data_IF_078539537227
#
_entry.id   IF_078539537227
#
_cell.length_a   1.000
_cell.length_b   1.000
_cell.length_c   1.000
_cell.angle_alpha   90.00
_cell.angle_beta   90.00
_cell.angle_gamma   90.00
#
_symmetry.space_group_name_H-M   'P 1'
#
loop_
_entity.id
_entity.type
_entity.pdbx_description
1 polymer ?
#
# COMPACT_ATOMS: atom_id res chain seq x y z
N UNK A 1 40.18 2.32 -23.20
CA UNK A 1 41.59 2.21 -22.86
C UNK A 1 42.10 1.15 -21.69
N UNK A 2 42.77 0.09 -22.01
CA UNK A 2 42.76 -1.33 -21.15
C UNK A 2 43.37 -1.33 -19.92
N UNK A 3 43.06 -2.22 -19.09
CA UNK A 3 43.75 -2.86 -17.52
C UNK A 3 42.79 -2.28 -16.55
N UNK A 4 42.79 -3.44 -15.50
CA UNK A 4 43.50 -4.41 -15.34
C UNK A 4 42.07 -5.62 -15.12
N UNK A 5 42.46 -6.89 -15.39
CA UNK A 5 42.33 -8.31 -14.56
C UNK A 5 43.10 -8.66 -13.48
N UNK A 6 42.55 -8.72 -12.45
CA UNK A 6 43.28 -9.67 -11.73
C UNK A 6 41.81 -10.94 -11.19
N UNK A 7 42.53 -12.06 -11.67
CA UNK A 7 41.68 -13.35 -11.46
C UNK A 7 41.50 -13.60 -9.49
N UNK A 8 40.02 -14.23 -9.78
CA UNK A 8 40.13 -15.08 -8.96
C UNK A 8 39.55 -16.30 -9.33
N UNK A 9 39.86 -17.36 -9.77
CA UNK A 9 39.77 -18.39 -10.12
C UNK A 9 39.31 -19.66 -8.68
N UNK A 10 38.32 -19.89 -8.86
CA UNK A 10 37.02 -21.31 -8.20
C UNK A 10 36.06 -21.58 -9.10
N UNK A 11 36.22 -22.02 -9.77
CA UNK A 11 34.72 -23.15 -10.50
C UNK A 11 34.40 -23.99 -9.43
N UNK A 12 33.15 -23.56 -9.75
CA UNK A 12 31.47 -24.28 -9.02
C UNK A 12 30.50 -23.92 -9.27
N UNK A 13 30.07 -24.43 -10.27
CA UNK A 13 28.36 -24.26 -10.72
C UNK A 13 27.50 -22.92 -10.24
N UNK A 14 27.11 -22.36 -10.80
CA UNK A 14 26.16 -21.51 -10.31
C UNK A 14 25.09 -21.54 -11.81
N UNK A 15 23.78 -21.93 -11.16
CA UNK A 15 22.42 -22.19 -12.26
C UNK A 15 22.28 -20.89 -12.94
N UNK A 16 21.64 -21.57 -14.44
CA UNK A 16 21.60 -20.60 -15.23
C UNK A 16 20.44 -20.24 -15.23
N UNK A 17 19.48 -19.63 -14.85
CA UNK A 17 18.35 -19.05 -14.16
C UNK A 17 18.03 -17.66 -13.98
N UNK A 18 19.13 -16.86 -13.66
CA UNK A 18 18.69 -15.15 -13.38
C UNK A 18 19.05 -14.70 -14.67
N UNK A 19 19.85 -15.28 -15.85
CA UNK A 19 20.27 -14.32 -17.15
C UNK A 19 18.91 -14.58 -18.10
N UNK A 20 17.80 -15.18 -17.92
CA UNK A 20 16.47 -14.60 -18.79
C UNK A 20 15.68 -13.44 -18.39
N UNK A 21 15.60 -12.83 -16.48
CA UNK A 21 14.79 -11.88 -16.58
C UNK A 21 16.12 -10.08 -16.82
N UNK A 22 17.48 -10.40 -17.07
CA UNK A 22 17.87 -9.45 -17.48
C UNK A 22 17.75 -8.96 -19.09
N UNK A 23 17.53 -9.99 -19.54
CA UNK A 23 17.53 -9.47 -21.21
C UNK A 23 16.04 -9.09 -21.69
N UNK A 24 15.31 -9.02 -20.84
CA UNK A 24 14.26 -8.46 -20.85
C UNK A 24 14.08 -7.01 -20.39
N UNK A 25 14.93 -6.35 -19.76
CA UNK A 25 15.11 -5.40 -18.68
C UNK A 25 15.85 -4.67 -19.56
N UNK A 26 16.71 -4.89 -21.05
CA UNK A 26 17.53 -4.55 -21.28
C UNK A 26 17.18 -4.27 -22.83
N UNK A 27 16.43 -4.61 -23.47
CA UNK A 27 15.05 -4.40 -24.97
C UNK A 27 13.95 -3.34 -24.28
N UNK A 28 13.54 -3.00 -23.39
CA UNK A 28 12.97 -1.85 -23.03
C UNK A 28 13.25 -0.69 -22.72
N UNK A 29 14.57 -0.42 -23.18
CA UNK A 29 15.86 0.97 -23.39
C UNK A 29 15.03 2.10 -24.67
N UNK A 30 14.25 2.53 -24.63
CA UNK A 30 13.50 2.91 -25.66
C UNK A 30 12.28 3.48 -26.10
N UNK A 31 10.97 2.89 -25.13
CA UNK A 31 10.22 3.48 -25.30
C UNK A 31 9.50 4.36 -23.73
N UNK A 32 9.55 5.58 -23.74
CA UNK A 32 8.72 6.49 -22.89
C UNK A 32 8.02 5.98 -21.75
N UNK A 33 7.71 5.28 -20.59
CA UNK A 33 6.89 4.93 -19.97
C UNK A 33 5.43 5.93 -20.26
N UNK A 34 4.62 5.01 -20.31
CA UNK A 34 2.85 5.75 -19.60
C UNK A 34 2.87 6.33 -18.93
N UNK A 35 2.12 7.47 -18.38
CA UNK A 35 1.80 7.87 -17.29
C UNK A 35 0.48 7.29 -16.66
N UNK A 36 0.57 7.02 -15.31
CA UNK A 36 -0.30 6.56 -14.99
C UNK A 36 -1.58 7.59 -14.32
N UNK A 37 -2.91 7.22 -14.85
CA UNK A 37 -3.76 8.65 -14.76
C UNK A 37 -4.89 7.97 -13.81
N UNK A 38 -5.12 6.54 -13.87
CA UNK A 38 -6.37 6.57 -12.84
C UNK A 38 -5.94 4.55 -12.93
N UNK A 39 -6.64 3.74 -12.28
CA UNK A 39 -6.87 2.60 -11.96
C UNK A 39 -8.34 2.48 -11.49
N UNK A 40 -8.90 1.47 -12.13
CA UNK A 40 -10.10 0.65 -12.18
C UNK A 40 -9.76 -0.57 -11.68
N UNK A 41 -10.87 -0.91 -10.39
CA UNK A 41 -10.99 -2.36 -9.52
C UNK A 41 -11.96 -3.01 -10.21
N UNK A 42 -11.97 -4.65 -10.15
CA UNK A 42 -13.17 -5.67 -9.86
C UNK A 42 -13.20 -5.42 -7.95
N UNK A 43 -14.25 -5.75 -7.34
CA UNK A 43 -14.53 -6.05 -6.18
C UNK A 43 -13.42 -7.50 -5.77
N UNK A 44 -14.73 -8.46 -5.59
CA UNK A 44 -14.52 -9.71 -5.33
C UNK A 44 -13.44 -10.16 -5.78
N UNK A 45 -12.39 -11.09 -5.13
CA UNK A 45 -11.44 -11.69 -5.41
C UNK A 45 -10.02 -10.17 -5.76
N UNK A 46 -9.87 -9.70 -5.54
CA UNK A 46 -9.75 -8.62 -6.30
C UNK A 46 -9.20 -7.49 -4.83
N UNK A 47 -10.15 -6.84 -4.25
CA UNK A 47 -10.35 -5.85 -3.07
C UNK A 47 -10.86 -6.15 -2.11
N UNK A 48 -11.65 -7.51 -2.07
CA UNK A 48 -12.38 -8.30 -1.17
C UNK A 48 -12.16 -9.63 -1.19
N UNK A 49 -12.25 -10.68 -0.06
CA UNK A 49 -12.26 -11.95 -0.34
C UNK A 49 -13.11 -12.12 -0.60
N UNK A 50 -13.62 -13.53 -1.66
CA UNK A 50 -14.93 -13.72 -2.29
C UNK A 50 -15.81 -14.57 -0.69
N UNK A 51 -16.70 -13.70 -0.34
CA UNK A 51 -17.72 -14.47 0.53
C UNK A 51 -19.17 -15.38 0.72
N UNK A 52 -19.33 -14.74 -0.74
CA UNK A 52 -20.77 -15.73 -1.40
C UNK A 52 -20.13 -17.15 -2.11
N UNK A 53 -20.92 -17.87 -1.56
CA UNK A 53 -21.23 -18.85 -2.09
C UNK A 53 -21.99 -19.52 -3.32
N UNK A 54 -22.14 -18.55 -4.47
CA UNK A 54 -23.08 -18.91 -5.63
C UNK A 54 -23.40 -20.12 -5.73
N UNK A 55 -22.59 -21.29 -5.50
CA UNK A 55 -23.24 -22.69 -5.65
C UNK A 55 -24.46 -23.05 -5.01
N UNK A 56 -24.31 -22.69 -3.60
CA UNK A 56 -25.34 -22.42 -2.90
C UNK A 56 -26.73 -21.49 -3.12
N UNK A 57 -25.98 -20.61 -3.51
CA UNK A 57 -27.18 -19.39 -3.62
C UNK A 57 -28.23 -20.00 -4.80
N UNK A 58 -27.79 -20.40 -6.09
CA UNK A 58 -28.12 -21.05 -6.86
C UNK A 58 -29.14 -22.35 -6.94
N UNK A 59 -28.36 -22.98 -5.77
CA UNK A 59 -29.56 -24.38 -5.72
C UNK A 59 -30.42 -23.74 -4.64
N UNK A 60 -30.40 -23.08 -3.62
CA UNK A 60 -31.51 -22.23 -2.92
C UNK A 60 -32.52 -21.66 -3.98
N UNK A 61 -31.98 -21.22 -5.26
CA UNK A 61 -32.85 -20.50 -5.97
C UNK A 61 -33.93 -21.35 -6.79
N UNK A 62 -33.47 -22.44 -6.85
CA UNK A 62 -33.50 -23.27 -7.79
C UNK A 62 -33.54 -23.14 -9.30
N UNK A 63 -32.02 -22.20 -9.77
CA UNK A 63 -31.91 -21.60 -10.74
C UNK A 63 -30.63 -22.89 -11.22
N UNK A 64 -30.15 -23.02 -12.39
CA UNK A 64 -28.79 -24.17 -12.98
C UNK A 64 -27.89 -22.98 -12.78
N UNK A 65 -26.44 -23.54 -12.81
CA UNK A 65 -25.18 -22.83 -12.78
C UNK A 65 -24.76 -22.12 -13.73
N UNK A 66 -25.35 -22.72 -15.04
CA UNK A 66 -25.05 -21.62 -16.37
C UNK A 66 -25.57 -20.65 -16.50
N UNK A 67 -27.13 -20.72 -15.92
CA UNK A 67 -27.86 -19.56 -16.16
C UNK A 67 -27.52 -18.58 -15.47
N UNK A 68 -27.93 -16.99 -15.99
CA UNK A 68 -27.80 -15.84 -14.91
C UNK A 68 -28.82 -15.55 -13.51
N UNK A 69 -28.78 -15.76 -12.87
CA UNK A 69 -29.57 -15.69 -11.91
C UNK A 69 -30.96 -14.89 -11.43
N UNK A 70 -30.07 -13.61 -12.08
CA UNK A 70 -31.40 -12.56 -12.04
C UNK A 70 -32.38 -12.67 -13.09
N UNK A 71 -31.90 -13.08 -14.54
CA UNK A 71 -32.73 -13.18 -15.43
C UNK A 71 -33.55 -14.14 -15.35
N UNK A 72 -33.30 -15.58 -14.58
CA UNK A 72 -34.08 -16.69 -14.42
C UNK A 72 -34.93 -16.36 -13.22
N UNK A 73 -34.80 -15.40 -12.37
CA UNK A 73 -35.52 -15.28 -11.30
C UNK A 73 -36.40 -14.28 -11.64
N UNK A 74 -36.45 -13.14 -12.77
CA UNK A 74 -37.18 -12.37 -13.47
C UNK A 74 -38.70 -13.22 -14.18
N UNK A 75 -38.02 -14.20 -14.61
CA UNK A 75 -38.76 -15.28 -15.36
C UNK A 75 -39.66 -16.01 -14.71
N UNK A 76 -39.57 -16.84 -13.03
CA UNK A 76 -40.22 -17.08 -12.48
C UNK A 76 -41.64 -16.63 -11.81
N UNK A 77 -42.56 -17.53 -11.51
CA UNK A 77 -43.89 -17.34 -11.10
C UNK A 77 -43.73 -15.96 -9.94
N UNK A 78 -44.34 -15.34 -9.57
CA UNK A 78 -44.22 -13.85 -8.39
C UNK A 78 -43.82 -14.75 -7.23
N UNK A 79 -44.58 -15.93 -6.82
CA UNK A 79 -44.36 -16.35 -5.52
C UNK A 79 -42.71 -16.75 -5.47
N UNK A 80 -42.28 -17.79 -6.41
CA UNK A 80 -40.72 -18.37 -6.87
C UNK A 80 -39.90 -17.16 -6.56
N UNK A 81 -40.47 -16.03 -7.37
CA UNK A 81 -39.41 -14.72 -7.71
C UNK A 81 -39.61 -13.91 -6.27
N UNK A 82 -40.41 -14.18 -5.36
CA UNK A 82 -40.23 -13.79 -3.96
C UNK A 82 -39.23 -14.30 -3.11
N UNK A 83 -39.66 -15.53 -3.56
CA UNK A 83 -38.72 -16.20 -2.32
C UNK A 83 -37.24 -16.20 -2.70
N UNK A 84 -36.93 -16.54 -4.09
CA UNK A 84 -35.47 -16.40 -4.77
C UNK A 84 -34.66 -15.05 -4.62
N UNK A 85 -35.60 -14.19 -4.42
CA UNK A 85 -35.18 -12.38 -3.78
C UNK A 85 -34.93 -12.47 -2.67
N UNK A 86 -35.59 -13.41 -1.98
CA UNK A 86 -35.14 -12.96 -0.49
C UNK A 86 -33.98 -13.75 -0.25
N UNK A 87 -33.87 -15.04 -0.71
CA UNK A 87 -32.65 -15.81 -0.17
C UNK A 87 -31.56 -14.93 -0.92
N UNK A 88 -31.49 -14.22 -2.08
CA UNK A 88 -30.45 -13.50 -2.68
C UNK A 88 -30.00 -12.40 -1.38
N UNK A 89 -30.93 -11.68 -1.23
CA UNK A 89 -30.69 -10.59 -0.13
C UNK A 89 -30.59 -10.92 0.87
N UNK A 90 -30.59 -11.94 1.56
CA UNK A 90 -30.38 -12.61 2.86
C UNK A 90 -28.57 -12.57 2.63
N UNK A 91 -28.39 -13.85 1.39
CA UNK A 91 -27.06 -14.33 1.35
C UNK A 91 -26.04 -13.16 1.55
N UNK A 92 -26.60 -12.00 0.28
CA UNK A 92 -25.55 -11.33 0.36
C UNK A 92 -25.55 -10.06 1.35
N UNK A 93 -26.83 -9.85 2.21
CA UNK A 93 -26.25 -9.45 3.55
C UNK A 93 -25.47 -9.80 4.41
N UNK A 94 -25.56 -11.10 4.54
CA UNK A 94 -24.43 -11.95 5.49
C UNK A 94 -23.05 -11.87 4.73
N UNK A 95 -22.88 -11.22 3.69
CA UNK A 95 -21.65 -11.74 3.00
C UNK A 95 -21.21 -10.06 3.25
N UNK A 96 -22.25 -9.44 2.93
CA UNK A 96 -21.78 -7.91 3.09
C UNK A 96 -21.12 -7.32 4.83
N UNK A 97 -21.81 -8.40 5.93
CA UNK A 97 -21.38 -8.14 7.29
C UNK A 97 -19.89 -8.66 7.23
N UNK A 98 -19.96 -9.95 6.84
CA UNK A 98 -18.56 -10.26 7.00
C UNK A 98 -17.68 -10.30 5.59
N UNK A 99 -17.63 -9.25 5.25
CA UNK A 99 -17.05 -8.63 4.58
C UNK A 99 -15.51 -8.80 4.68
N UNK A 100 -14.44 -9.46 4.02
CA UNK A 100 -12.87 -9.28 4.28
C UNK A 100 -11.86 -8.06 3.16
N UNK A 101 -11.03 -7.36 3.28
CA UNK A 101 -9.93 -6.95 2.17
C UNK A 101 -9.07 -7.83 2.20
N UNK A 102 -8.90 -8.04 0.67
CA UNK A 102 -7.94 -8.75 0.08
C UNK A 102 -6.17 -8.52 0.50
N UNK A 103 -5.12 -9.33 0.76
CA UNK A 103 -3.96 -8.86 1.27
C UNK A 103 -3.49 -7.78 0.40
N UNK A 104 -3.40 -6.32 1.30
CA UNK A 104 -3.01 -5.66 0.38
C UNK A 104 -3.77 -4.65 0.03
N UNK A 105 -4.74 -4.79 -0.12
CA UNK A 105 -5.88 -3.63 -0.71
C UNK A 105 -6.09 -2.37 0.01
N UNK A 106 -5.84 -2.01 1.44
CA UNK A 106 -5.88 -0.99 2.23
C UNK A 106 -4.36 -0.19 1.66
N UNK A 107 -3.18 -0.71 1.93
CA UNK A 107 -2.11 -0.55 1.58
C UNK A 107 -1.87 0.30 -0.02
N UNK A 108 -2.22 -0.39 -0.84
CA UNK A 108 -2.23 -0.10 -2.13
C UNK A 108 -3.09 1.13 -2.41
N UNK A 109 -4.54 1.26 -2.02
CA UNK A 109 -5.20 2.56 -2.12
C UNK A 109 -4.44 3.52 -1.46
N UNK A 110 -4.14 3.59 -0.07
CA UNK A 110 -3.36 4.71 0.50
C UNK A 110 -2.18 5.21 -0.32
N UNK A 111 -1.78 4.23 -1.43
CA UNK A 111 -0.52 4.35 -2.37
C UNK A 111 -1.07 5.39 -3.30
N UNK A 112 -1.78 5.02 -3.95
CA UNK A 112 -2.49 5.36 -5.23
C UNK A 112 -3.05 6.89 -4.58
N UNK A 113 -3.34 7.02 -3.47
CA UNK A 113 -3.91 8.15 -2.81
C UNK A 113 -3.22 9.46 -2.50
N UNK A 114 -2.24 8.55 -2.08
CA UNK A 114 -0.89 9.97 -2.04
C UNK A 114 0.04 10.11 -2.88
N UNK A 115 0.01 9.25 -4.17
CA UNK A 115 0.33 9.71 -5.43
C UNK A 115 -0.64 10.68 -6.18
N UNK A 116 -2.19 10.98 -5.83
CA UNK A 116 -3.05 12.14 -6.41
C UNK A 116 -3.64 10.47 -7.35
N UNK A 117 -3.76 9.82 -7.53
CA UNK A 117 -3.87 8.43 -8.51
C UNK A 117 -5.43 8.72 -8.58
N UNK A 118 -6.95 8.73 -9.16
CA UNK A 118 -7.80 8.87 -8.70
C UNK A 118 -8.43 6.96 -8.84
N UNK A 119 -9.39 6.49 -8.57
CA UNK A 119 -9.43 5.26 -8.38
C UNK A 119 -11.02 4.46 -8.53
N UNK A 120 -11.33 3.79 -9.64
CA UNK A 120 -13.04 3.52 -9.91
C UNK A 120 -13.08 2.03 -9.77
N UNK A 121 -14.31 1.99 -9.32
CA UNK A 121 -14.80 0.17 -8.98
C UNK A 121 -16.02 -0.30 -9.89
N UNK A 122 -15.85 -1.06 -10.67
CA UNK A 122 -16.35 -1.54 -11.65
C UNK A 122 -16.87 -3.24 -11.48
N UNK A 123 -17.79 -3.72 -11.03
CA UNK A 123 -18.43 -4.58 -10.06
C UNK A 123 -19.74 -4.89 -10.34
N UNK A 124 -20.24 -6.72 -10.47
CA UNK A 124 -21.23 -7.20 -10.63
C UNK A 124 -22.12 -7.07 -9.44
N UNK A 125 -21.55 -6.68 -8.09
CA UNK A 125 -22.30 -6.20 -6.69
C UNK A 125 -23.07 -5.31 -7.40
N UNK A 126 -24.07 -5.52 -6.00
CA UNK A 126 -25.09 -4.12 -6.41
C UNK A 126 -24.44 -3.23 -5.42
N UNK A 127 -25.53 -2.14 -5.72
CA UNK A 127 -24.93 -0.67 -4.94
C UNK A 127 -25.08 -1.03 -3.72
N UNK A 128 -25.84 -1.48 -2.86
CA UNK A 128 -25.97 -2.05 -1.13
C UNK A 128 -24.79 -2.46 -0.90
N UNK A 129 -24.22 -3.59 -1.72
CA UNK A 129 -23.05 -3.94 -1.27
C UNK A 129 -21.80 -2.92 -1.47
N UNK A 130 -21.71 -2.45 -2.73
CA UNK A 130 -20.66 -1.29 -3.11
C UNK A 130 -20.72 -0.24 -2.02
N UNK A 131 -21.72 0.34 -1.42
CA UNK A 131 -21.95 1.02 0.04
C UNK A 131 -21.70 0.37 1.32
N UNK A 132 -21.41 -0.96 1.37
CA UNK A 132 -20.84 -1.68 2.52
C UNK A 132 -19.24 -1.81 2.31
N UNK A 133 -19.21 -1.97 1.21
CA UNK A 133 -17.16 -1.68 0.69
C UNK A 133 -16.86 -0.43 0.97
N UNK A 134 -17.31 1.08 0.96
CA UNK A 134 -17.07 2.12 0.94
C UNK A 134 -17.14 2.50 2.36
N UNK A 135 -18.21 1.69 3.19
CA UNK A 135 -18.48 2.29 4.64
C UNK A 135 -17.04 1.55 5.28
N UNK A 136 -16.80 0.62 5.11
CA UNK A 136 -15.70 -0.42 5.55
C UNK A 136 -14.21 0.10 5.16
N UNK A 137 -14.00 0.62 3.94
CA UNK A 137 -12.58 1.31 3.59
C UNK A 137 -12.49 2.43 4.16
N UNK A 138 -13.32 3.25 4.62
CA UNK A 138 -13.90 4.97 5.90
C UNK A 138 -13.33 4.28 7.02
N UNK A 139 -13.95 3.35 7.65
CA UNK A 139 -13.65 3.15 8.52
C UNK A 139 -12.24 2.17 8.93
N UNK A 140 -12.24 1.92 8.56
CA UNK A 140 -10.99 0.79 8.27
C UNK A 140 -9.37 1.87 8.35
N UNK A 141 -9.73 2.17 6.94
CA UNK A 141 -8.42 2.77 6.54
C UNK A 141 -9.04 4.19 5.92
N UNK A 142 -10.01 5.30 6.48
CA UNK A 142 -10.29 6.51 5.97
C UNK A 142 -10.11 7.23 4.72
N UNK A 143 -10.56 5.76 4.31
CA UNK A 143 -10.12 5.80 2.46
C UNK A 143 -11.46 6.43 1.87
N UNK A 144 -11.42 7.70 1.03
CA UNK A 144 -12.61 7.78 0.32
C UNK A 144 -13.32 7.12 -0.18
N UNK A 145 -14.30 6.85 -0.98
CA UNK A 145 -15.12 5.96 -1.62
C UNK A 145 -14.41 5.74 -3.22
N UNK A 146 -14.79 5.29 -3.91
CA UNK A 146 -14.63 4.97 -5.12
C UNK A 146 -15.40 5.57 -6.25
N UNK A 147 -14.94 6.73 -7.29
CA UNK A 147 -15.43 7.83 -8.14
C UNK A 147 -15.06 7.58 -9.13
N UNK A 148 -16.38 7.19 -10.30
CA UNK A 148 -17.00 6.45 -9.83
C UNK A 148 -16.83 5.02 -9.64
N UNK A 149 -18.12 4.62 -8.80
CA UNK A 149 -18.56 3.15 -8.89
C UNK A 149 -19.65 2.85 -9.31
N UNK A 150 -19.12 1.49 -10.34
CA UNK A 150 -20.06 0.95 -11.19
C UNK A 150 -20.16 -0.21 -10.66
N UNK A 151 -22.06 -0.51 -10.32
CA UNK A 151 -22.18 -1.73 -9.85
C UNK A 151 -23.09 -2.92 -11.00
N UNK A 152 -23.92 -3.82 -10.71
CA UNK A 152 -24.91 -4.14 -11.54
C UNK A 152 -25.88 -3.61 -11.44
N UNK A 153 -26.25 -2.74 -11.20
CA UNK A 153 -27.96 -1.67 -10.46
C UNK A 153 -27.48 -0.80 -11.56
N UNK A 154 -26.39 0.01 -12.23
CA UNK A 154 -26.23 0.46 -13.03
C UNK A 154 -26.36 0.46 -14.39
N UNK A 155 -26.87 1.65 -15.52
CA UNK A 155 -27.51 0.83 -16.61
C UNK A 155 -26.30 0.99 -17.59
N UNK A 156 -25.04 0.24 -17.16
CA UNK A 156 -24.27 -0.29 -17.90
C UNK A 156 -23.97 -1.58 -18.42
N UNK A 157 -23.26 -1.59 -19.85
CA UNK A 157 -23.32 -3.55 -19.95
C UNK A 157 -22.72 -4.21 -18.71
N UNK A 158 -22.56 -5.13 -19.32
CA UNK A 158 -21.27 -6.34 -18.28
C UNK A 158 -20.26 -6.13 -18.53
N UNK A 159 -19.14 -6.44 -17.68
CA UNK A 159 -18.12 -6.93 -18.13
C UNK A 159 -18.06 -8.35 -18.97
N UNK A 160 -17.60 -8.68 -19.78
CA UNK A 160 -16.50 -8.00 -20.62
C UNK A 160 -16.54 -6.69 -21.32
N UNK A 161 -17.79 -5.66 -21.46
CA UNK A 161 -17.87 -4.82 -22.17
C UNK A 161 -17.44 -3.62 -22.13
N UNK A 162 -16.82 -2.87 -22.94
CA UNK A 162 -15.98 -1.57 -22.20
C UNK A 162 -16.92 -0.38 -21.77
N UNK A 163 -17.98 -0.41 -22.06
CA UNK A 163 -18.95 0.67 -21.57
C UNK A 163 -18.43 1.48 -20.61
N UNK A 164 -18.23 0.50 -19.62
CA UNK A 164 -17.96 1.14 -17.98
C UNK A 164 -16.40 1.71 -17.98
N UNK A 165 -16.10 1.37 -18.86
CA UNK A 165 -14.27 2.20 -19.00
C UNK A 165 -14.83 3.24 -19.80
N UNK A 166 -15.57 3.28 -20.68
CA UNK A 166 -15.62 4.73 -21.25
C UNK A 166 -16.51 5.70 -20.24
N UNK A 167 -16.99 4.98 -19.86
CA UNK A 167 -18.12 6.35 -18.83
C UNK A 167 -16.93 6.82 -17.84
N UNK A 168 -16.01 5.85 -17.09
CA UNK A 168 -15.07 6.26 -15.97
C UNK A 168 -14.49 7.44 -17.02
N UNK A 169 -13.63 6.60 -18.47
CA UNK A 169 -12.90 8.10 -19.11
C UNK A 169 -13.37 9.38 -18.94
N UNK A 170 -14.31 9.29 -19.65
CA UNK A 170 -15.34 10.67 -19.91
C UNK A 170 -15.50 11.24 -18.55
N UNK A 171 -16.11 10.64 -17.20
CA UNK A 171 -15.81 11.18 -16.05
C UNK A 171 -14.61 11.79 -14.88
N UNK A 172 -13.72 11.28 -15.39
CA UNK A 172 -12.20 11.99 -15.25
C UNK A 172 -11.79 12.14 -16.21
N UNK A 173 -11.70 12.70 -17.42
CA UNK A 173 -11.72 13.86 -18.21
C UNK A 173 -10.83 13.48 -19.07
N UNK A 174 -10.61 11.79 -19.35
CA UNK A 174 -9.62 11.92 -20.21
C UNK A 174 -9.66 10.58 -20.90
N UNK A 175 -8.98 10.51 -22.30
CA UNK A 175 -9.07 9.42 -23.11
C UNK A 175 -8.97 7.88 -22.98
N UNK A 176 -9.74 7.00 -22.76
CA UNK A 176 -9.41 6.02 -22.75
C UNK A 176 -7.86 5.40 -23.82
N UNK A 177 -7.13 4.23 -22.78
CA UNK A 177 -5.80 4.16 -23.44
C UNK A 177 -5.09 3.81 -22.19
N UNK A 178 -4.05 2.96 -22.20
CA UNK A 178 -3.21 2.56 -21.02
C UNK A 178 -2.49 3.21 -20.34
N UNK A 179 -2.81 4.73 -20.27
CA UNK A 179 -2.85 5.42 -19.12
C UNK A 179 -3.63 5.09 -18.45
N UNK A 180 -5.02 4.15 -18.23
CA UNK A 180 -5.65 3.72 -17.48
C UNK A 180 -5.54 2.40 -17.33
N UNK A 181 -5.41 1.77 -15.57
CA UNK A 181 -4.91 0.39 -15.58
C UNK A 181 -6.53 -0.62 -14.94
N UNK A 182 -6.80 -1.54 -15.55
CA UNK A 182 -7.55 -2.48 -15.11
C UNK A 182 -6.99 -3.19 -14.39
N UNK A 183 -7.46 -3.53 -12.76
CA UNK A 183 -6.89 -4.56 -11.89
C UNK A 183 -8.13 -5.36 -11.61
N UNK A 184 -8.43 -6.68 -11.82
CA UNK A 184 -9.25 -7.74 -11.58
C UNK A 184 -8.12 -9.36 -11.16
N UNK A 185 -9.25 -10.18 -10.74
CA UNK A 185 -8.53 -11.74 -10.64
C UNK A 185 -9.16 -12.54 -11.76
N UNK A 186 -9.73 -12.43 -12.63
CA UNK A 186 -10.69 -13.04 -13.61
C UNK A 186 -10.13 -12.91 -15.00
N UNK A 187 -9.19 -13.62 -15.62
CA UNK A 187 -8.77 -13.72 -17.18
C UNK A 187 -9.73 -12.95 -18.30
N UNK A 188 -10.45 -14.02 -18.44
CA UNK A 188 -12.11 -14.15 -18.82
C UNK A 188 -12.99 -12.86 -18.86
N UNK A 189 -12.96 -11.96 -17.50
CA UNK A 189 -13.49 -11.11 -17.12
C UNK A 189 -12.73 -9.69 -17.75
N UNK A 190 -11.97 -9.47 -16.43
CA UNK A 190 -11.17 -8.35 -15.75
C UNK A 190 -10.12 -7.78 -17.15
N UNK A 191 -9.40 -9.13 -17.38
CA UNK A 191 -8.31 -8.89 -18.26
C UNK A 191 -9.03 -8.64 -20.32
N UNK A 192 -9.70 -9.47 -20.22
CA UNK A 192 -10.61 -9.37 -21.42
C UNK A 192 -11.19 -7.92 -21.38
N UNK A 193 -12.35 -7.61 -20.25
CA UNK A 193 -12.64 -6.03 -20.22
C UNK A 193 -11.64 -5.13 -19.98
N UNK A 194 -10.53 -4.90 -19.68
CA UNK A 194 -9.55 -4.03 -19.58
C UNK A 194 -9.22 -3.96 -21.53
N UNK A 195 -8.63 -5.07 -22.09
CA UNK A 195 -8.54 -4.85 -23.50
C UNK A 195 -9.61 -4.45 -24.66
N UNK A 196 -10.53 -5.16 -24.44
CA UNK A 196 -11.94 -4.63 -24.93
C UNK A 196 -11.55 -2.70 -25.40
N UNK A 197 -11.62 -2.39 -23.66
CA UNK A 197 -11.35 -1.08 -23.40
C UNK A 197 -9.52 -0.12 -23.89
N UNK A 198 -8.76 -1.10 -24.56
CA UNK A 198 -7.81 -0.91 -25.22
C UNK A 198 -6.80 -0.29 -23.73
N UNK A 199 -7.28 -0.40 -22.40
CA UNK A 199 -6.35 0.00 -20.77
C UNK A 199 -5.23 -1.10 -20.39
N UNK A 200 -4.48 -0.40 -19.55
CA UNK A 200 -3.72 -1.70 -19.46
C UNK A 200 -3.95 -2.54 -17.93
N UNK A 201 -3.73 -3.97 -17.87
CA UNK A 201 -4.11 -5.03 -17.11
C UNK A 201 -3.14 -5.27 -16.14
N UNK A 202 -4.02 -5.28 -14.84
CA UNK A 202 -2.65 -6.03 -13.83
C UNK A 202 -3.78 -7.15 -13.57
N UNK A 203 -3.65 -8.70 -13.29
CA UNK A 203 -3.84 -9.80 -12.65
C UNK A 203 -3.60 -10.35 -11.37
N UNK A 204 -4.25 -10.03 -10.51
CA UNK A 204 -4.28 -10.49 -9.13
C UNK A 204 -4.54 -12.14 -8.99
N UNK A 205 -3.82 -13.07 -9.21
CA UNK A 205 -3.85 -14.51 -9.34
C UNK A 205 -3.42 -15.53 -7.87
N UNK A 206 -4.36 -14.76 -6.73
CA UNK A 206 -4.61 -15.63 -5.40
C UNK A 206 -5.40 -15.40 -4.50
N UNK A 207 -5.83 -16.52 -4.81
CA UNK A 207 -6.68 -17.77 -3.65
C UNK A 207 -7.34 -18.75 -4.33
N UNK A 208 -7.58 -19.22 -5.13
CA UNK A 208 -7.92 -20.33 -5.70
C UNK A 208 -7.53 -20.92 -7.12
N UNK A 209 -6.25 -20.62 -7.15
CA UNK A 209 -5.65 -21.76 -8.11
C UNK A 209 -4.09 -22.30 -7.69
N UNK A 210 -3.98 -23.56 -7.37
CA UNK A 210 -2.70 -24.14 -6.40
C UNK A 210 -1.71 -23.46 -7.21
N UNK A 211 -1.09 -22.93 -6.19
CA UNK A 211 0.90 -22.62 -6.28
C UNK A 211 1.82 -23.45 -6.02
N UNK A 212 1.22 -24.44 -7.41
CA UNK A 212 2.85 -25.18 -7.83
C UNK A 212 3.58 -24.85 -8.96
N UNK A 213 4.60 -24.40 -8.48
CA UNK A 213 6.13 -24.45 -9.24
C UNK A 213 5.63 -24.19 -10.59
N UNK A 214 5.71 -22.55 -10.98
CA UNK A 214 5.70 -22.23 -11.89
C UNK A 214 5.87 -20.51 -12.30
N UNK A 215 6.14 -20.14 -12.78
CA UNK A 215 6.20 -18.47 -12.75
C UNK A 215 5.08 -17.90 -13.25
N UNK A 216 4.10 -16.84 -12.19
CA UNK A 216 2.79 -16.71 -12.77
C UNK A 216 1.87 -16.31 -14.35
N UNK A 217 1.27 -17.24 -14.54
CA UNK A 217 1.02 -17.24 -16.15
C UNK A 217 0.10 -16.00 -15.82
N UNK A 218 0.73 -15.09 -17.13
CA UNK A 218 0.08 -13.53 -16.77
C UNK A 218 -1.94 -14.20 -17.31
N UNK A 219 -2.03 -14.88 -18.15
CA UNK A 219 -3.20 -15.32 -19.08
C UNK A 219 -3.55 -14.28 -19.74
N UNK A 220 -2.94 -13.19 -20.09
CA UNK A 220 -2.39 -11.82 -21.19
C UNK A 220 -2.55 -10.49 -20.56
N UNK A 221 -2.78 -10.81 -19.44
CA UNK A 221 -2.63 -9.36 -18.64
C UNK A 221 -1.41 -8.86 -18.95
N UNK A 222 -0.91 -7.44 -18.64
CA UNK A 222 0.72 -6.65 -18.82
C UNK A 222 0.82 -6.57 -17.39
N UNK A 223 0.79 -6.90 -16.45
CA UNK A 223 1.38 -7.35 -15.11
C UNK A 223 0.02 -8.23 -14.48
N UNK A 224 0.89 -9.36 -13.86
CA UNK A 224 0.74 -10.01 -12.78
C UNK A 224 1.55 -10.45 -11.53
N UNK A 225 0.55 -10.54 -10.67
CA UNK A 225 0.79 -10.32 -8.88
C UNK A 225 -0.05 -11.26 -8.02
N UNK A 226 0.49 -12.13 -7.13
CA UNK A 226 0.10 -12.77 -6.11
C UNK A 226 -1.12 -12.27 -5.36
N UNK A 227 -0.74 -10.90 -4.74
CA UNK A 227 -1.60 -10.12 -4.25
C UNK A 227 -1.58 -8.45 -4.14
N UNK A 228 -2.47 -7.73 -4.23
CA UNK A 228 -1.90 -6.18 -3.99
C UNK A 228 -1.40 -5.68 -3.50
N UNK A 229 -0.63 -6.22 -2.70
CA UNK A 229 1.13 -5.57 -1.59
C UNK A 229 2.15 -5.60 -3.12
N UNK A 230 1.92 -6.33 -4.17
CA UNK A 230 3.50 -6.30 -5.01
C UNK A 230 3.07 -5.47 -6.07
N UNK A 231 1.60 -5.22 -6.21
CA UNK A 231 1.40 -4.05 -7.57
C UNK A 231 1.94 -3.06 -7.48
N UNK A 232 2.26 -2.03 -6.67
CA UNK A 232 2.68 -0.73 -6.31
C UNK A 232 4.46 -0.69 -7.09
N UNK A 233 4.86 -1.48 -6.69
CA UNK A 233 6.56 -1.37 -6.91
C UNK A 233 6.61 -1.87 -8.28
N UNK A 234 5.89 -2.66 -9.06
CA UNK A 234 5.47 -3.07 -10.43
C UNK A 234 5.00 -1.81 -11.51
N UNK A 235 3.97 -0.98 -10.42
CA UNK A 235 3.55 0.01 -11.07
C UNK A 235 4.49 1.29 -11.49
N UNK A 236 5.44 1.85 -10.22
CA UNK A 236 6.52 2.21 -10.24
C UNK A 236 7.58 1.82 -11.55
N UNK A 237 7.90 0.89 -11.61
CA UNK A 237 8.94 0.28 -12.59
C UNK A 237 7.85 0.68 -14.30
N UNK A 238 6.60 0.37 -14.29
CA UNK A 238 6.11 0.31 -15.68
C UNK A 238 5.77 1.54 -16.14
N UNK A 239 5.27 2.43 -15.39
CA UNK A 239 4.35 3.66 -15.44
C UNK A 239 5.67 4.85 -15.48
N UNK A 240 5.23 6.02 -15.88
CA UNK A 240 5.54 6.90 -14.92
C UNK A 240 4.43 7.59 -14.12
N UNK A 241 4.98 7.58 -13.10
CA UNK A 241 3.97 7.45 -11.92
C UNK A 241 3.78 9.10 -11.78
N UNK A 242 3.06 9.61 -11.38
CA UNK A 242 2.99 11.70 -11.35
C UNK A 242 3.04 12.46 -10.10
N UNK A 243 2.55 13.41 -9.74
CA UNK A 243 2.92 14.26 -8.61
C UNK A 243 4.09 14.35 -8.21
N UNK A 244 3.88 15.32 -6.89
CA UNK A 244 5.50 15.30 -6.38
C UNK A 244 6.16 14.25 -5.74
N UNK A 245 5.51 13.33 -5.47
CA UNK A 245 6.39 11.93 -5.05
C UNK A 245 6.98 10.50 -6.19
N UNK A 246 6.35 11.27 -7.36
CA UNK A 246 5.99 10.17 -8.67
C UNK A 246 7.83 10.17 -9.33
N UNK A 247 7.75 9.38 -10.28
CA UNK A 247 9.00 8.37 -10.74
C UNK A 247 9.87 10.02 -11.80
N UNK A 248 9.63 10.96 -11.67
CA UNK A 248 9.53 12.30 -12.36
C UNK A 248 10.48 13.24 -11.52
N UNK A 249 9.91 12.70 -9.92
CA UNK A 249 9.90 13.68 -8.92
C UNK A 249 11.65 14.36 -8.84
N UNK A 250 12.32 15.11 -8.79
CA UNK A 250 13.95 15.13 -8.50
C UNK A 250 14.42 14.68 -7.00
N UNK A 251 15.75 14.14 -7.57
CA UNK A 251 16.24 13.79 -6.04
C UNK A 251 16.50 15.11 -5.23
N UNK A 252 15.73 15.55 -4.47
CA UNK A 252 15.91 16.57 -3.61
C UNK A 252 17.20 16.13 -2.31
N UNK A 253 18.31 16.81 -2.48
CA UNK A 253 19.49 16.90 -1.64
C UNK A 253 19.18 17.86 -0.52
N UNK A 254 18.68 16.95 0.70
CA UNK A 254 18.39 17.64 1.76
C UNK A 254 19.59 18.31 2.82
N UNK A 255 20.09 19.57 2.78
CA UNK A 255 20.93 19.70 3.47
C UNK A 255 20.47 19.12 5.17
N UNK A 256 22.02 18.68 6.20
CA UNK A 256 21.65 18.27 7.31
C UNK A 256 21.43 19.06 7.80
N UNK A 257 20.71 19.32 8.05
CA UNK A 257 19.67 20.30 9.30
C UNK A 257 20.91 20.41 10.39
N UNK A 258 20.91 21.95 10.94
CA UNK A 258 21.43 22.29 12.41
C UNK A 258 20.63 22.67 13.41
N UNK A 259 20.75 22.79 14.61
CA UNK A 259 20.00 23.17 15.94
C UNK A 259 20.15 24.44 15.64
N UNK A 260 18.85 24.96 15.43
CA UNK A 260 18.51 26.60 15.12
C UNK A 260 17.91 27.37 16.57
N UNK A 261 17.94 26.65 17.40
CA UNK A 261 17.69 27.30 19.03
C UNK A 261 18.22 26.66 19.85
N UNK A 262 18.56 27.65 20.99
CA UNK A 262 19.15 26.88 22.37
C UNK A 262 18.64 26.54 22.85
N UNK A 263 17.32 25.87 22.91
CA UNK A 263 16.48 24.77 23.48
C UNK A 263 16.85 23.31 22.69
N UNK A 264 16.97 23.61 20.86
CA UNK A 264 17.25 21.91 20.30
C UNK A 264 18.66 21.82 20.63
N UNK A 265 19.60 22.45 20.26
CA UNK A 265 21.12 22.66 20.68
C UNK A 265 21.49 21.85 22.03
N UNK A 266 20.59 22.11 23.73
CA UNK A 266 20.56 21.82 24.71
C UNK A 266 20.35 20.40 24.55
N UNK A 267 19.35 20.37 23.92
CA UNK A 267 19.17 18.46 23.32
C UNK A 267 19.73 18.23 22.89
N UNK A 268 20.12 18.37 21.47
CA UNK A 268 20.97 17.76 21.04
C UNK A 268 22.18 17.25 21.61
N UNK A 269 22.66 17.84 22.67
CA UNK A 269 24.30 17.99 23.06
C UNK A 269 24.03 16.84 24.37
N UNK A 270 22.54 16.79 25.17
CA UNK A 270 22.03 16.14 26.32
C UNK A 270 22.27 17.22 27.72
N UNK A 271 22.41 18.01 27.23
CA UNK A 271 22.20 19.13 28.34
C UNK A 271 21.03 19.63 29.12
N UNK A 272 20.29 18.43 29.89
CA UNK A 272 19.20 18.57 30.76
C UNK A 272 19.05 19.51 31.51
N UNK A 273 20.35 20.10 32.25
CA UNK A 273 20.45 21.37 33.06
C UNK A 273 20.36 22.58 32.63
N UNK A 274 20.31 22.79 30.82
CA UNK A 274 19.94 24.05 30.38
C UNK A 274 18.74 23.71 29.36
N UNK A 275 17.97 22.67 29.40
CA UNK A 275 16.39 22.23 29.13
C UNK A 275 16.02 22.93 30.23
N UNK A 276 15.95 22.33 31.56
CA UNK A 276 15.25 22.92 32.55
C UNK A 276 15.23 24.33 32.49
N UNK A 277 16.14 25.56 32.34
CA UNK A 277 15.72 26.68 32.21
C UNK A 277 14.78 27.81 31.14
N UNK A 278 14.21 26.78 30.23
CA UNK A 278 13.64 26.99 29.44
C UNK A 278 11.84 26.51 29.20
N UNK A 279 11.05 27.64 28.79
CA UNK A 279 9.35 27.36 29.12
C UNK A 279 9.28 26.74 28.20
N UNK A 280 7.48 25.63 28.42
CA UNK A 280 7.32 24.64 28.09
C UNK A 280 6.93 24.82 26.02
N UNK A 281 6.64 25.74 25.75
CA UNK A 281 6.12 26.70 24.60
C UNK A 281 7.52 26.48 23.74
N UNK A 282 8.91 26.68 24.26
CA UNK A 282 10.10 26.89 23.94
C UNK A 282 10.94 25.27 23.60
N UNK A 283 10.21 24.39 24.71
CA UNK A 283 10.69 22.77 25.08
C UNK A 283 9.75 22.36 23.58
N UNK A 284 8.57 22.78 23.37
CA UNK A 284 7.92 22.37 22.14
C UNK A 284 7.54 23.25 20.74
N UNK A 285 8.72 24.27 20.88
CA UNK A 285 8.50 25.13 19.34
C UNK A 285 9.82 24.22 18.67
N UNK A 286 9.24 24.25 17.35
CA UNK A 286 10.15 24.18 16.28
C UNK A 286 11.49 25.56 15.71
N UNK A 287 12.52 24.28 15.86
CA UNK A 287 13.55 25.64 15.12
C UNK A 287 13.14 25.98 13.90
N UNK A 288 14.31 26.80 13.40
CA UNK A 288 14.29 27.44 11.89
C UNK A 288 14.41 25.98 10.91
N UNK A 289 14.89 25.00 11.31
CA UNK A 289 15.30 24.03 10.42
C UNK A 289 13.57 22.82 10.75
N UNK A 290 13.35 23.62 11.35
CA UNK A 290 11.64 22.82 11.20
C UNK A 290 11.72 21.80 12.69
N UNK A 291 12.57 21.00 13.18
CA UNK A 291 13.04 20.23 13.95
C UNK A 291 12.06 20.79 15.47
N UNK A 292 11.82 20.25 16.64
CA UNK A 292 11.43 20.36 17.82
C UNK A 292 13.03 19.78 18.72
N UNK A 293 13.18 20.16 20.00
CA UNK A 293 14.29 19.71 20.87
C UNK A 293 13.85 18.49 21.15
N UNK A 294 12.98 17.60 21.09
CA UNK A 294 12.47 16.48 20.89
C UNK A 294 13.20 15.27 19.71
N UNK A 295 12.88 15.94 18.80
CA UNK A 295 13.78 15.17 17.73
C UNK A 295 14.98 15.35 17.22
N UNK A 296 15.69 16.61 17.92
CA UNK A 296 17.23 16.66 18.33
C UNK A 296 17.73 15.85 18.99
N UNK A 297 17.42 15.58 20.20
CA UNK A 297 17.88 14.96 21.03
C UNK A 297 17.64 13.16 20.97
N UNK A 298 16.32 12.94 19.86
CA UNK A 298 16.28 11.60 19.42
C UNK A 298 17.05 11.24 17.98
N UNK A 299 17.44 12.39 17.55
CA UNK A 299 18.86 12.14 16.31
C UNK A 299 19.88 11.86 16.88
N UNK A 300 19.98 12.64 18.04
CA UNK A 300 21.51 12.41 18.60
C UNK A 300 21.68 11.53 19.88
N UNK A 301 20.36 10.68 19.85
CA UNK A 301 20.14 9.26 21.06
C UNK A 301 20.44 10.00 22.41
N UNK A 302 20.41 11.17 23.00
CA UNK A 302 20.70 11.65 24.19
C UNK A 302 18.96 11.33 24.82
N UNK A 303 19.34 9.91 25.58
CA UNK A 303 17.89 9.57 26.58
C UNK A 303 17.51 10.57 27.32
N UNK A 304 18.74 10.94 27.98
CA UNK A 304 17.95 11.71 29.62
C UNK A 304 17.03 13.14 29.41
N UNK A 305 17.31 13.40 28.08
CA UNK A 305 16.83 15.01 27.16
C UNK A 305 15.90 14.64 26.84
N UNK A 306 15.39 13.30 26.68
CA UNK A 306 14.10 12.81 25.36
C UNK A 306 13.16 12.65 26.68
N UNK A 307 13.75 11.83 28.18
CA UNK A 307 12.95 11.38 28.93
C UNK A 307 12.68 12.76 29.45
N UNK A 308 13.27 13.92 29.80
CA UNK A 308 13.13 15.02 30.24
C UNK A 308 12.16 15.56 29.50
N UNK A 309 12.07 15.91 28.25
CA UNK A 309 10.80 16.44 27.40
C UNK A 309 9.91 16.40 26.95
N UNK A 310 9.58 14.44 27.97
CA UNK A 310 8.49 13.81 27.36
C UNK A 310 7.40 13.80 29.35
N UNK A 311 8.34 14.30 30.14
CA UNK A 311 7.76 14.44 31.43
C UNK A 311 7.34 16.21 31.23
N UNK A 312 7.72 16.84 30.87
CA UNK A 312 7.32 18.04 30.63
C UNK A 312 6.51 18.28 29.83
N UNK A 313 5.97 16.66 28.73
CA UNK A 313 4.83 17.45 28.29
C UNK A 313 4.64 17.87 26.66
N UNK A 314 5.41 17.62 26.18
CA UNK A 314 6.21 18.50 24.55
C UNK A 314 5.19 17.43 23.46
N UNK A 315 4.69 18.07 22.52
CA UNK A 315 3.85 16.64 21.60
C UNK A 315 4.95 16.17 20.90
N UNK A 316 4.85 14.90 21.05
CA UNK A 316 5.54 13.70 20.29
C UNK A 316 5.41 13.18 19.13
N UNK A 317 4.65 13.97 18.72
CA UNK A 317 4.09 12.98 16.94
C UNK A 317 4.37 14.75 16.48
N UNK A 318 5.26 15.73 16.46
CA UNK A 318 5.75 16.90 15.73
C UNK A 318 6.15 16.46 14.65
N UNK A 319 5.90 16.59 13.42
CA UNK A 319 6.81 16.67 12.18
C UNK A 319 7.51 17.48 12.03
N UNK A 320 8.96 17.31 12.20
CA UNK A 320 10.06 17.90 12.00
C UNK A 320 10.50 17.76 10.32
N UNK A 321 11.52 18.15 10.31
CA UNK A 321 12.09 18.28 8.89
C UNK A 321 12.09 17.59 8.08
N UNK A 322 11.25 17.69 6.70
CA UNK A 322 10.98 16.23 6.07
C UNK A 322 9.82 15.45 6.29
N UNK A 323 9.23 16.35 7.35
CA UNK A 323 8.42 15.29 8.21
C UNK A 323 8.70 14.23 9.14
N UNK A 324 10.10 14.46 9.57
CA UNK A 324 10.40 13.25 10.37
C UNK A 324 9.78 13.24 11.68
N UNK A 325 9.39 12.27 12.79
CA UNK A 325 9.17 12.69 13.92
C UNK A 325 10.35 11.60 15.06
N UNK A 326 10.28 11.90 16.20
CA UNK A 326 11.09 11.92 17.05
C UNK A 326 11.66 10.25 16.84
N UNK A 327 10.38 9.06 16.69
CA UNK A 327 9.99 8.11 16.61
C UNK A 327 11.29 7.67 15.02
N UNK A 328 11.10 8.11 14.11
CA UNK A 328 11.18 8.27 12.67
C UNK A 328 13.50 8.40 13.01
N UNK A 329 14.07 9.51 13.57
CA UNK A 329 14.60 10.01 14.31
C UNK A 329 15.66 8.91 14.71
N UNK A 330 15.34 8.27 15.88
CA UNK A 330 15.41 7.24 16.61
C UNK A 330 15.84 5.64 15.94
N UNK A 331 15.02 5.53 14.86
CA UNK A 331 14.65 4.30 14.33
C UNK A 331 15.90 4.39 13.17
N UNK A 332 15.84 5.88 12.37
CA UNK A 332 17.08 5.80 11.30
C UNK A 332 18.40 5.54 11.88
N UNK A 333 18.61 5.89 13.18
CA UNK A 333 19.80 6.33 13.66
C UNK A 333 20.26 4.67 14.50
N UNK A 334 19.20 4.05 15.06
CA UNK A 334 19.35 2.66 15.80
C UNK A 334 19.63 2.85 17.58
N UNK A 335 19.32 4.49 17.90
CA UNK A 335 19.18 4.68 19.01
C UNK A 335 17.95 3.88 19.72
N UNK A 336 18.15 2.83 20.21
CA UNK A 336 17.23 1.26 20.76
C UNK A 336 16.64 2.49 21.76
N UNK A 337 17.45 2.26 22.97
CA UNK A 337 17.22 3.35 24.32
C UNK A 337 16.06 4.55 23.83
N UNK A 338 16.20 5.12 23.35
CA UNK A 338 15.36 6.64 22.90
C UNK A 338 14.19 5.91 22.50
N UNK A 339 14.32 5.03 21.56
CA UNK A 339 12.91 4.56 21.08
C UNK A 339 11.89 3.62 21.95
N UNK A 340 12.43 3.23 23.17
CA UNK A 340 12.02 2.15 23.91
C UNK A 340 11.50 3.53 24.54
N UNK A 341 11.88 4.74 25.20
CA UNK A 341 11.42 5.62 26.05
C UNK A 341 10.72 6.55 25.06
N UNK A 342 10.29 6.71 24.14
CA UNK A 342 9.34 7.48 23.03
C UNK A 342 8.03 6.33 22.89
N UNK A 343 8.46 4.98 22.77
CA UNK A 343 7.80 4.29 22.76
C UNK A 343 6.86 4.35 23.87
N UNK A 344 6.87 3.90 24.94
CA UNK A 344 6.66 4.07 26.42
C UNK A 344 5.91 5.03 26.95
N UNK A 345 5.95 6.08 25.92
CA UNK A 345 5.25 7.64 26.24
C UNK A 345 3.82 7.21 27.07
N UNK A 346 3.21 8.27 27.89
CA UNK A 346 2.00 7.86 28.19
C UNK A 346 1.21 8.49 26.74
N UNK A 347 1.64 9.60 25.82
CA UNK A 347 0.91 10.45 24.87
C UNK A 347 1.10 9.41 23.65
N UNK A 348 1.65 8.28 23.52
CA UNK A 348 1.68 7.56 22.47
C UNK A 348 2.00 7.59 21.16
N UNK A 349 3.20 7.66 21.03
CA UNK A 349 4.05 8.21 20.03
C UNK A 349 3.15 7.13 18.58
N UNK A 350 3.34 8.03 17.73
CA UNK A 350 2.87 7.10 16.46
C UNK A 350 3.71 6.73 15.71
N UNK A 351 3.74 5.36 15.81
CA UNK A 351 4.77 4.30 15.77
C UNK A 351 4.90 4.36 13.76
N UNK A 352 3.96 4.11 12.88
CA UNK A 352 3.82 4.26 11.73
C UNK A 352 3.82 5.61 10.91
N UNK A 353 4.29 7.39 11.99
CA UNK A 353 3.94 8.35 11.28
C UNK A 353 4.83 8.27 9.96
N UNK A 354 4.23 8.53 8.46
CA UNK A 354 5.44 8.40 7.61
C UNK A 354 5.56 9.90 7.37
N UNK A 355 6.87 9.92 6.74
CA UNK A 355 7.84 11.14 6.50
C UNK A 355 6.89 11.60 5.19
N UNK A 356 7.65 13.04 4.65
CA UNK A 356 7.17 13.41 3.34
C UNK A 356 7.72 12.52 2.02
N UNK A 357 7.92 11.54 2.25
CA UNK A 357 8.71 10.51 1.53
C UNK A 357 7.63 9.25 1.39
N UNK A 358 6.81 9.25 2.30
CA UNK A 358 6.04 8.11 2.50
C UNK A 358 6.55 7.16 3.11
N UNK A 359 7.93 7.14 4.22
CA UNK A 359 8.65 6.22 4.45
C UNK A 359 8.19 6.21 6.05
N UNK A 360 7.81 5.04 6.95
CA UNK A 360 7.60 4.98 8.24
C UNK A 360 9.13 4.68 9.24
N UNK A 361 9.02 4.91 10.25
CA UNK A 361 10.12 4.51 11.47
C UNK A 361 10.44 3.26 11.39
N UNK A 362 9.78 2.51 10.49
CA UNK A 362 10.24 0.73 10.06
C UNK A 362 11.16 0.73 8.70
N UNK A 363 10.46 1.68 7.88
CA UNK A 363 11.58 1.57 6.84
C UNK A 363 12.76 2.59 7.05
N UNK A 364 12.81 2.92 7.64
CA UNK A 364 13.98 3.76 8.20
C UNK A 364 15.15 2.64 8.78
N UNK A 365 14.37 1.97 10.15
CA UNK A 365 15.65 0.49 10.45
C UNK A 365 15.97 0.05 10.04
N UNK A 366 14.99 -0.45 8.70
CA UNK A 366 15.48 -1.65 8.05
C UNK A 366 16.62 -1.26 6.91
N UNK A 367 16.24 -0.42 6.51
CA UNK A 367 17.14 0.67 5.30
C UNK A 367 18.39 0.47 5.68
N UNK A 368 18.28 1.13 7.04
CA UNK A 368 19.78 1.17 7.88
C UNK A 368 20.29 -0.01 8.33
N UNK A 369 19.81 -1.18 8.78
CA UNK A 369 20.05 -2.08 8.99
C UNK A 369 20.37 -2.39 10.75
N UNK A 370 19.11 -0.94 11.22
CA UNK A 370 19.46 -1.68 12.64
C UNK A 370 18.31 -2.52 12.89
N UNK A 371 18.93 -3.54 13.12
CA UNK A 371 18.37 -4.87 14.23
C UNK A 371 17.14 -4.61 15.09
N UNK A 372 18.15 -4.14 16.11
CA UNK A 372 16.99 -3.82 17.08
C UNK A 372 15.84 -3.37 17.47
N UNK A 373 16.16 -1.85 16.69
CA UNK A 373 15.25 -0.95 16.41
C UNK A 373 14.17 -1.50 15.38
N UNK A 374 14.34 -2.78 14.40
CA UNK A 374 13.28 -3.34 13.91
C UNK A 374 12.30 -4.17 14.77
N UNK A 375 13.26 -5.06 15.79
CA UNK A 375 12.69 -5.89 16.88
C UNK A 375 11.37 -4.94 17.79
N UNK A 376 12.14 -3.58 17.98
CA UNK A 376 11.46 -2.96 19.09
C UNK A 376 9.74 -2.21 18.40
N UNK A 377 10.69 -2.12 16.82
CA UNK A 377 9.29 -1.33 16.19
C UNK A 377 7.96 -2.47 15.94
N UNK A 378 8.94 -3.63 15.87
CA UNK A 378 7.62 -5.07 15.65
C UNK A 378 7.34 -5.33 17.02
N UNK A 379 7.80 -5.62 18.16
CA UNK A 379 6.90 -5.85 19.44
C UNK A 379 5.51 -4.64 19.59
N UNK A 380 6.86 -3.66 19.07
CA UNK A 380 5.25 -2.13 19.05
C UNK A 380 4.25 -2.33 18.57
N UNK A 381 4.24 -3.22 17.58
CA UNK A 381 3.08 -3.25 16.44
C UNK A 381 3.02 -1.98 15.14
N UNK A 382 4.26 -1.85 15.03
CA UNK A 382 4.63 -0.78 13.58
C UNK A 382 4.23 -1.86 12.56
N UNK A 383 3.01 -0.98 11.55
CA UNK A 383 2.73 -1.97 10.22
C UNK A 383 3.90 -2.14 9.30
N UNK A 384 3.99 -3.59 8.77
CA UNK A 384 5.05 -4.14 8.07
C UNK A 384 4.73 -4.18 6.42
N UNK A 385 3.23 -3.96 6.09
CA UNK A 385 2.64 -4.03 5.20
C UNK A 385 2.50 -2.02 4.83
N UNK A 386 2.85 -1.16 5.84
CA UNK A 386 3.04 0.51 5.07
C UNK A 386 3.98 0.28 3.88
N UNK A 387 3.57 1.17 2.71
CA UNK A 387 4.13 1.34 1.36
C UNK A 387 4.99 2.86 1.74
N UNK A 388 6.83 2.78 0.83
CA UNK A 388 6.95 3.62 0.82
C UNK A 388 6.45 4.40 -0.83
N UNK A 389 7.53 5.62 -1.26
CA UNK A 389 6.57 6.36 -2.21
C UNK A 389 6.54 5.68 -3.48
N UNK A 390 8.01 4.74 -3.59
CA UNK A 390 8.20 3.61 -4.75
C UNK A 390 7.00 2.25 -4.68
N UNK A 391 6.44 2.06 -3.31
CA UNK A 391 5.51 1.28 -3.13
C UNK A 391 6.23 0.08 -2.26
N UNK A 392 6.98 0.16 -1.97
CA UNK A 392 8.56 -1.04 -1.31
C UNK A 392 7.59 -0.82 0.34
N UNK A 393 7.27 -2.33 0.56
CA UNK A 393 7.10 -2.51 2.56
C UNK A 393 8.82 -2.37 2.81
N UNK A 394 8.89 -2.00 4.36
CA UNK A 394 10.27 -2.09 4.83
C UNK A 394 10.62 -3.55 4.48
N UNK A 395 10.06 -4.47 4.30
CA UNK A 395 10.80 -5.91 4.21
C UNK A 395 11.84 -5.81 2.82
N UNK A 396 10.98 -5.12 2.15
CA UNK A 396 11.75 -4.62 0.29
C UNK A 396 12.95 -3.83 0.43
N UNK A 397 12.68 -2.70 1.69
CA UNK A 397 13.51 -1.55 2.11
C UNK A 397 15.22 -2.01 2.66
N UNK A 398 14.90 -3.45 3.22
CA UNK A 398 16.22 -4.03 3.61
C UNK A 398 17.50 -4.55 2.67
N UNK A 399 18.18 -4.25 2.29
CA UNK A 399 19.55 -5.73 1.65
C UNK A 399 19.83 -6.86 2.77
N UNK A 400 19.33 -6.67 4.12
CA UNK A 400 19.81 -7.48 5.21
C UNK A 400 18.93 -8.48 5.11
N UNK A 401 19.25 -10.24 5.23
CA UNK A 401 17.94 -11.08 4.58
C UNK A 401 17.49 -11.47 6.14
N UNK A 402 18.19 -11.42 7.49
CA UNK A 402 17.79 -11.47 8.72
C UNK A 402 16.32 -10.10 9.25
N UNK A 403 16.48 -8.75 8.54
CA UNK A 403 15.82 -8.44 9.13
C UNK A 403 14.33 -8.28 8.37
N UNK A 404 14.80 -8.66 6.79
CA UNK A 404 13.83 -9.14 6.01
C UNK A 404 12.61 -10.38 6.38
N UNK A 405 13.58 -10.93 6.75
CA UNK A 405 12.94 -12.62 7.16
C UNK A 405 11.86 -11.94 8.58
N UNK A 406 12.88 -11.55 9.74
CA UNK A 406 12.14 -11.02 10.68
C UNK A 406 10.19 -10.14 10.35
N UNK A 407 10.68 -9.08 9.68
CA UNK A 407 9.87 -8.28 9.10
C UNK A 407 8.31 -9.10 8.82
N UNK A 408 8.71 -10.22 7.75
CA UNK A 408 7.84 -11.23 6.77
C UNK A 408 7.19 -12.04 8.35
N UNK A 409 8.15 -12.77 9.38
CA UNK A 409 8.09 -13.65 10.29
C UNK A 409 6.84 -12.69 11.25
N UNK A 410 6.86 -11.46 11.31
CA UNK A 410 6.10 -10.64 12.27
C UNK A 410 4.67 -10.04 11.40
N UNK A 411 4.83 -10.35 10.06
CA UNK A 411 3.83 -10.19 9.83
C UNK A 411 2.61 -10.89 9.58
N UNK A 412 3.28 -12.61 9.41
CA UNK A 412 2.54 -13.77 9.52
C UNK A 412 2.15 -14.14 10.42
N UNK A 413 2.66 -13.74 11.33
CA UNK A 413 2.70 -14.29 13.02
C UNK A 413 0.54 -12.89 13.59
N UNK A 414 0.83 -11.80 12.96
CA UNK A 414 -0.41 -11.47 12.98
C UNK A 414 -1.73 -11.53 11.92
N UNK A 415 -1.63 -12.44 11.28
CA UNK A 415 -2.72 -13.05 10.51
C UNK A 415 -3.61 -13.79 11.59
#
# INVERSE_FOLDING_TARGET
DARLQARCGWCGARPRRVHLAYRTAQMVRGMARPILRGVVFDMDGTLTVPNIDFGLMYKRCGVDRSSDILAEVRNMSPAQAATANEIIEKMEADAAATMELEKGAAPMLLWLRRHGIPTALVTRNSAVTVRELHRKLKVESGLPAFDPAISRDDDVPPKPHPGALERIARQWNMPLGSHILMVGDSPSNDVVFGRNGGVSTALVAGSGRSADEGGVETNGADLCVSNLLQLPPLLWRHFEVPGQLGTGSPLIHYPIPKPGSMACDAAKNGDVAALRNFALEQLDAQDESGNTPLIWAADAGQLDAVKFLLDAGVNVNTKGYIGGTAVSRASRRGHVDVLDALLASPSLACIDEPNEKMQSPLHFAAFKKHRDAVDKLLVHGASTVSLDRKGRTPAEDTSDERIRDAILEARDARR
#
